data_IF_208061876609
#
_entry.id   IF_208061876609
#
_cell.length_a   1.000
_cell.length_b   1.000
_cell.length_c   1.000
_cell.angle_alpha   90.00
_cell.angle_beta   90.00
_cell.angle_gamma   90.00
#
_symmetry.space_group_name_H-M   'P 1'
#
loop_
_entity.id
_entity.type
_entity.pdbx_description
1 polymer ?
#
# COMPACT_ATOMS: atom_id res chain seq x y z
N UNK A 1 2.20 -10.37 13.92
CA UNK A 1 1.62 -9.42 12.91
C UNK A 1 2.54 -8.14 14.21
N UNK A 2 3.93 -7.37 13.62
CA UNK A 2 4.25 -6.15 13.77
C UNK A 2 3.45 -4.77 12.90
N UNK A 3 3.60 -3.89 13.55
CA UNK A 3 2.84 -2.53 12.77
C UNK A 3 3.84 -1.64 13.18
N UNK A 4 3.97 -0.76 11.90
CA UNK A 4 4.31 0.80 12.27
C UNK A 4 3.31 1.33 11.78
N UNK A 5 3.19 2.38 12.46
CA UNK A 5 2.39 3.22 12.25
C UNK A 5 2.27 5.05 12.30
N UNK A 6 2.22 5.14 11.24
CA UNK A 6 2.12 6.76 10.70
C UNK A 6 1.13 7.51 11.69
N UNK A 7 1.40 8.86 12.51
CA UNK A 7 0.67 9.18 12.92
C UNK A 7 0.51 10.76 12.30
N UNK A 8 -0.09 11.63 11.27
CA UNK A 8 -0.24 12.97 10.58
C UNK A 8 -1.28 13.76 10.94
N UNK A 9 -1.49 14.93 11.01
CA UNK A 9 -2.26 16.16 11.01
C UNK A 9 -2.45 16.52 12.37
N UNK A 10 -1.60 16.20 13.35
CA UNK A 10 -2.15 16.62 15.10
C UNK A 10 -1.09 17.97 15.17
N UNK A 11 -1.86 18.95 15.30
CA UNK A 11 -1.56 20.54 15.71
C UNK A 11 -0.86 19.88 16.68
N UNK A 12 0.85 21.36 16.90
CA UNK A 12 1.81 20.81 17.88
C UNK A 12 1.16 21.38 19.17
N UNK A 13 -0.23 22.02 19.08
CA UNK A 13 -0.37 22.65 20.62
C UNK A 13 -0.90 21.23 21.24
N UNK A 14 -1.12 20.27 20.73
CA UNK A 14 -1.93 18.80 21.49
C UNK A 14 -1.30 17.51 21.27
N UNK A 15 -0.18 17.79 20.59
CA UNK A 15 0.68 16.61 20.39
C UNK A 15 1.56 16.12 21.22
N UNK A 16 2.40 16.77 21.82
CA UNK A 16 3.08 16.46 23.30
C UNK A 16 2.20 15.27 23.95
N UNK A 17 0.57 15.98 24.50
CA UNK A 17 -0.29 15.45 25.05
C UNK A 17 -0.56 13.90 24.64
N UNK A 18 -0.80 13.56 23.23
CA UNK A 18 -1.20 12.61 22.36
C UNK A 18 -0.69 11.44 22.40
N UNK A 19 1.07 11.96 22.16
CA UNK A 19 2.36 11.70 22.22
C UNK A 19 2.60 10.64 23.66
N UNK A 20 2.89 11.97 25.14
CA UNK A 20 2.65 10.97 25.97
C UNK A 20 1.80 9.62 26.40
N UNK A 21 0.29 9.85 25.94
CA UNK A 21 -0.92 8.81 25.69
C UNK A 21 -0.48 7.86 24.83
N UNK A 22 0.57 7.53 24.34
CA UNK A 22 0.81 6.74 22.96
C UNK A 22 0.54 5.31 23.50
N UNK A 23 0.98 5.04 25.19
CA UNK A 23 0.67 3.59 26.00
C UNK A 23 -0.55 3.09 25.70
N UNK A 24 -1.48 3.95 25.43
CA UNK A 24 -3.02 3.87 25.80
C UNK A 24 -3.47 3.49 24.69
N UNK A 25 -2.90 4.04 23.53
CA UNK A 25 -3.75 3.56 22.34
C UNK A 25 -2.64 1.79 21.61
N UNK A 26 -1.36 2.37 21.59
CA UNK A 26 -0.40 1.44 20.81
C UNK A 26 0.05 0.13 22.11
N UNK A 27 0.24 -1.03 21.23
CA UNK A 27 0.60 -1.68 22.12
C UNK A 27 2.41 -2.14 22.08
N UNK A 28 2.66 -3.18 22.85
CA UNK A 28 4.27 -3.26 22.62
C UNK A 28 4.59 -3.77 20.83
N UNK A 29 3.96 -4.30 20.02
CA UNK A 29 3.91 -4.92 18.77
C UNK A 29 4.26 -3.50 18.08
N UNK A 30 3.43 -2.68 17.82
CA UNK A 30 3.75 -0.84 17.38
C UNK A 30 4.73 -0.18 17.63
N UNK A 31 5.34 0.21 16.28
CA UNK A 31 5.83 1.77 16.40
C UNK A 31 5.54 2.78 15.63
N UNK A 32 5.73 3.79 16.60
CA UNK A 32 4.82 4.96 16.00
C UNK A 32 5.83 5.62 15.36
N UNK A 33 5.82 6.09 14.17
CA UNK A 33 6.24 7.54 13.35
C UNK A 33 5.11 8.53 13.71
N UNK A 34 5.82 9.76 13.71
CA UNK A 34 4.75 10.68 14.03
C UNK A 34 5.52 11.99 13.42
N UNK A 35 4.57 12.92 13.02
CA UNK A 35 4.89 14.38 12.36
C UNK A 35 3.89 15.42 12.86
N UNK A 36 3.74 16.52 12.80
CA UNK A 36 3.11 17.00 13.64
C UNK A 36 3.44 18.23 12.41
N UNK A 37 1.60 18.97 12.90
CA UNK A 37 1.37 20.21 11.60
C UNK A 37 1.50 21.33 12.80
N UNK A 38 2.10 22.43 12.15
CA UNK A 38 2.38 24.04 12.53
C UNK A 38 0.63 23.99 12.86
N UNK A 39 0.35 24.86 14.11
CA UNK A 39 -1.09 25.21 14.71
C UNK A 39 -1.47 26.01 13.53
N UNK A 40 -0.49 27.03 12.81
CA UNK A 40 -0.80 28.08 11.43
C UNK A 40 -1.00 27.81 10.11
N UNK A 41 -0.30 26.44 9.86
CA UNK A 41 0.03 25.80 8.45
C UNK A 41 -0.89 26.05 7.60
N UNK A 42 -1.39 27.08 6.65
CA UNK A 42 -2.19 27.68 5.11
C UNK A 42 -2.08 25.96 4.60
N UNK A 43 -1.42 24.89 4.63
CA UNK A 43 -1.05 23.87 3.83
C UNK A 43 -1.48 22.73 4.75
N UNK A 44 -2.40 22.67 5.52
CA UNK A 44 -3.37 21.08 5.94
C UNK A 44 -2.31 20.00 5.01
N UNK A 45 -1.32 19.40 5.38
CA UNK A 45 -0.35 19.00 4.26
C UNK A 45 0.51 18.96 3.51
N UNK A 46 1.75 20.07 3.46
CA UNK A 46 2.40 20.22 2.64
C UNK A 46 2.62 18.82 1.78
N UNK A 47 3.42 19.43 1.16
CA UNK A 47 4.52 18.58 0.71
C UNK A 47 5.75 17.63 1.38
N UNK A 48 5.79 18.16 1.81
CA UNK A 48 7.32 18.56 3.37
C UNK A 48 6.58 16.85 4.04
N UNK A 49 5.14 16.92 4.49
CA UNK A 49 4.86 15.79 5.15
C UNK A 49 4.55 14.31 4.38
N UNK A 50 4.45 14.38 3.25
CA UNK A 50 4.10 13.64 2.27
C UNK A 50 5.61 13.01 2.37
N UNK A 51 7.01 13.70 2.07
CA UNK A 51 8.38 13.20 2.02
C UNK A 51 8.58 12.75 3.73
N UNK A 52 8.49 13.24 4.39
CA UNK A 52 8.89 12.32 6.17
C UNK A 52 8.40 11.22 5.93
N UNK A 53 7.12 10.76 5.77
CA UNK A 53 6.26 9.21 5.88
C UNK A 53 6.82 8.64 5.02
N UNK A 54 7.44 8.85 3.38
CA UNK A 54 8.28 8.50 2.83
C UNK A 54 9.48 8.41 2.83
N UNK A 55 10.13 9.08 3.27
CA UNK A 55 11.40 8.82 4.04
C UNK A 55 11.68 7.75 4.81
N UNK A 56 10.84 8.15 6.11
CA UNK A 56 10.97 7.22 7.18
C UNK A 56 10.79 5.68 6.81
N UNK A 57 9.75 5.31 6.17
CA UNK A 57 8.86 3.86 5.88
C UNK A 57 10.08 2.84 4.64
N UNK A 58 10.44 4.12 3.58
CA UNK A 58 12.08 3.71 2.72
C UNK A 58 13.20 3.58 3.44
N UNK A 59 13.27 4.08 4.49
CA UNK A 59 14.45 3.97 5.22
C UNK A 59 14.71 2.44 6.22
N UNK A 60 13.45 2.24 6.69
CA UNK A 60 13.73 1.36 7.22
C UNK A 60 12.84 -0.21 6.52
N UNK A 61 12.76 0.08 4.89
CA UNK A 61 12.57 -1.24 4.09
C UNK A 61 13.63 -1.03 3.45
N UNK A 62 14.62 0.41 3.56
CA UNK A 62 16.07 -0.28 3.01
C UNK A 62 17.15 -1.18 3.80
N UNK A 63 16.99 -0.91 5.69
CA UNK A 63 18.02 -1.01 6.25
C UNK A 63 17.43 -2.35 6.65
N UNK A 64 15.97 -3.25 6.31
CA UNK A 64 15.87 -4.41 6.36
C UNK A 64 16.61 -5.36 6.19
N UNK A 65 17.75 -5.81 6.03
CA UNK A 65 18.50 -6.84 5.21
C UNK A 65 18.44 -8.31 5.89
N UNK A 66 17.44 -8.39 7.17
CA UNK A 66 17.21 -9.59 7.82
C UNK A 66 15.67 -9.83 7.75
N UNK A 67 15.23 -9.33 6.75
CA UNK A 67 13.65 -9.40 6.62
C UNK A 67 12.76 -9.84 7.59
N UNK A 68 13.36 -9.14 8.91
CA UNK A 68 12.06 -8.56 10.25
C UNK A 68 11.46 -8.16 10.02
N UNK A 69 10.93 -7.37 8.72
CA UNK A 69 9.53 -6.30 8.22
C UNK A 69 8.71 -7.42 7.79
N UNK A 70 8.94 -9.00 7.45
CA UNK A 70 8.35 -9.72 6.81
C UNK A 70 6.65 -9.96 6.82
N UNK A 71 6.47 -9.64 8.51
CA UNK A 71 4.95 -9.84 8.98
C UNK A 71 4.67 -8.50 9.49
N UNK A 72 5.40 -7.08 9.37
CA UNK A 72 4.84 -6.06 9.91
C UNK A 72 4.27 -5.16 8.82
N UNK A 73 2.94 -4.75 9.54
CA UNK A 73 1.99 -3.97 8.41
C UNK A 73 2.47 -2.18 8.40
N UNK A 74 2.41 -2.15 7.01
CA UNK A 74 2.34 -0.16 7.52
C UNK A 74 1.19 0.64 7.13
N UNK A 75 1.08 1.36 8.29
CA UNK A 75 -0.35 2.16 8.17
C UNK A 75 -0.08 3.51 8.58
N UNK A 76 -0.76 4.93 8.00
CA UNK A 76 -0.65 6.32 8.11
C UNK A 76 -2.28 6.72 9.08
N UNK A 77 -2.88 6.58 10.42
CA UNK A 77 -3.64 7.28 10.98
C UNK A 77 -3.25 8.92 10.56
N UNK A 78 -4.49 9.79 9.64
CA UNK A 78 -4.07 11.01 9.50
C UNK A 78 -5.63 11.96 9.70
N UNK A 79 -5.47 12.91 10.46
CA UNK A 79 -6.53 13.57 10.67
C UNK A 79 -7.77 14.30 9.70
N UNK A 80 -8.48 14.02 9.11
CA UNK A 80 -9.61 14.56 8.09
C UNK A 80 -9.73 15.67 7.76
N UNK A 81 -9.36 16.45 7.29
CA UNK A 81 -9.72 17.44 6.60
C UNK A 81 -10.53 17.74 5.30
N UNK A 82 -10.84 17.10 4.69
CA UNK A 82 -11.64 16.91 3.30
C UNK A 82 -10.54 16.92 2.19
N UNK A 83 -10.39 17.29 0.94
CA UNK A 83 -10.13 17.46 0.05
C UNK A 83 -8.47 17.80 0.15
N UNK A 84 -8.02 18.15 1.17
CA UNK A 84 -6.93 18.33 1.66
C UNK A 84 -6.24 16.65 1.79
N UNK A 85 -7.09 16.55 2.88
CA UNK A 85 -6.70 14.96 2.77
C UNK A 85 -6.92 13.68 1.63
N UNK A 86 -7.74 14.13 0.89
CA UNK A 86 -7.79 12.73 -0.44
C UNK A 86 -6.59 12.81 -1.02
N UNK A 87 -5.72 14.96 -1.11
CA UNK A 87 -4.65 14.69 -1.92
C UNK A 87 -3.51 14.21 -0.91
N UNK A 88 -3.45 14.17 0.23
CA UNK A 88 -2.49 13.23 1.18
C UNK A 88 -2.50 12.33 0.83
N UNK A 89 -3.66 11.34 1.16
CA UNK A 89 -3.76 9.57 1.18
C UNK A 89 -3.38 9.53 -0.13
N UNK A 90 -3.62 9.91 -1.49
CA UNK A 90 -3.15 9.71 -3.12
C UNK A 90 -1.78 9.04 -2.95
N UNK A 91 -0.83 9.89 -2.55
CA UNK A 91 0.87 9.93 -2.71
C UNK A 91 0.95 8.80 -1.53
N UNK A 92 0.43 7.75 -0.91
CA UNK A 92 0.73 6.60 -0.62
C UNK A 92 0.49 5.77 -1.07
N UNK A 93 -0.74 5.65 -1.98
CA UNK A 93 -0.94 4.62 -2.81
C UNK A 93 -0.02 4.33 -3.99
N UNK A 94 -0.18 2.39 -4.00
CA UNK A 94 -0.81 1.85 -3.58
C UNK A 94 -0.24 1.16 -2.55
N UNK A 95 0.88 1.21 -1.86
CA UNK A 95 2.23 1.12 -1.03
C UNK A 95 1.77 0.79 0.61
N UNK A 96 1.38 1.94 0.82
CA UNK A 96 0.80 2.03 2.23
C UNK A 96 -0.88 2.36 2.66
N UNK A 97 -1.60 1.66 3.57
CA UNK A 97 -2.37 1.84 4.30
C UNK A 97 -2.79 3.06 4.20
N UNK A 98 -3.55 4.46 4.18
CA UNK A 98 -3.80 5.27 5.11
C UNK A 98 -5.31 5.85 5.41
N UNK A 99 -5.42 6.04 6.73
CA UNK A 99 -6.76 6.01 7.76
C UNK A 99 -7.21 7.53 8.05
N UNK A 100 -8.23 7.83 7.86
CA UNK A 100 -8.50 9.11 7.86
C UNK A 100 -9.12 8.66 9.42
N UNK A 101 -9.09 9.96 9.94
CA UNK A 101 -9.27 10.03 11.54
C UNK A 101 -10.22 11.70 11.69
N UNK A 102 -11.33 11.27 11.96
CA UNK A 102 -12.49 12.51 11.91
C UNK A 102 -11.94 13.57 13.89
N UNK A 103 -11.36 14.57 13.42
CA UNK A 103 -11.27 15.13 14.91
C UNK A 103 -10.74 16.48 14.67
N UNK A 104 -11.34 16.96 15.51
CA UNK A 104 -11.65 18.72 15.53
C UNK A 104 -10.45 19.00 16.81
N UNK A 105 -9.57 20.32 16.77
CA UNK A 105 -8.60 20.47 17.06
C UNK A 105 -9.51 22.03 17.76
N UNK A 106 -10.15 21.94 19.08
CA UNK A 106 -10.80 22.48 19.94
C UNK A 106 -9.81 23.70 19.92
N UNK A 107 -9.88 25.23 19.58
CA UNK A 107 -8.94 26.06 19.98
C UNK A 107 -9.85 26.36 21.74
N UNK A 108 -8.68 26.30 22.73
CA UNK A 108 -9.11 27.15 24.27
C UNK A 108 -8.07 26.51 25.05
N UNK A 109 -8.68 27.09 26.36
CA UNK A 109 -8.13 26.84 27.50
C UNK A 109 -7.10 25.09 27.51
N UNK A 110 -6.46 25.67 28.60
CA UNK A 110 -5.52 24.34 28.46
C UNK A 110 -6.58 22.56 28.80
N UNK A 111 -7.43 22.69 29.50
CA UNK A 111 -8.64 21.88 29.85
C UNK A 111 -9.66 21.11 28.69
N UNK A 112 -9.84 22.55 27.46
CA UNK A 112 -10.42 22.21 26.19
C UNK A 112 -9.68 21.42 25.82
N UNK A 113 -8.24 21.95 25.60
CA UNK A 113 -7.00 21.28 24.56
C UNK A 113 -7.06 19.86 25.09
N UNK A 114 -7.35 19.34 26.50
CA UNK A 114 -6.63 18.31 27.32
C UNK A 114 -8.14 16.87 27.40
N UNK A 115 -9.32 18.04 27.21
CA UNK A 115 -10.11 17.06 26.09
C UNK A 115 -9.92 16.75 24.88
N UNK A 116 -9.77 17.58 23.72
CA UNK A 116 -9.62 17.23 22.69
C UNK A 116 -8.86 15.80 22.48
N UNK A 117 -7.29 16.53 23.19
CA UNK A 117 -6.49 15.67 23.34
C UNK A 117 -6.70 14.00 23.69
N UNK A 118 -7.34 13.66 24.72
CA UNK A 118 -7.89 12.27 25.28
C UNK A 118 -9.31 11.91 24.41
N UNK A 119 -9.93 12.74 23.50
CA UNK A 119 -10.98 12.31 22.52
C UNK A 119 -9.86 11.89 21.00
N UNK A 120 -8.90 12.53 20.83
CA UNK A 120 -8.22 12.12 19.51
C UNK A 120 -7.57 10.67 20.02
N UNK A 121 -7.47 10.35 21.47
CA UNK A 121 -6.72 9.12 21.87
C UNK A 121 -7.71 7.78 21.86
N UNK A 122 -8.69 8.31 22.01
CA UNK A 122 -9.84 6.87 21.87
C UNK A 122 -10.17 6.80 20.34
N UNK A 123 -10.24 8.10 19.77
CA UNK A 123 -10.16 7.44 18.20
C UNK A 123 -9.25 6.49 17.52
N UNK A 124 -8.21 7.18 17.88
CA UNK A 124 -7.02 6.62 17.74
C UNK A 124 -7.18 4.80 18.25
N UNK A 125 -7.35 4.36 19.50
CA UNK A 125 -7.20 3.42 19.63
C UNK A 125 -8.36 2.27 19.48
N UNK A 126 -9.51 2.90 18.99
CA UNK A 126 -10.39 2.15 17.98
C UNK A 126 -10.31 1.80 16.59
N UNK A 127 -10.01 3.15 15.96
CA UNK A 127 -8.82 2.86 14.57
C UNK A 127 -8.00 1.51 14.30
N UNK A 128 -6.93 1.47 15.46
CA UNK A 128 -5.97 0.83 15.42
C UNK A 128 -6.45 -0.41 16.09
N UNK A 129 -7.67 -0.88 16.16
CA UNK A 129 -8.41 -1.85 16.63
C UNK A 129 -8.79 -2.42 15.31
N UNK A 130 -9.17 -1.62 14.69
CA UNK A 130 -9.91 -1.98 13.46
C UNK A 130 -8.99 -2.43 12.14
N UNK A 131 -8.15 -1.66 12.31
CA UNK A 131 -6.64 -2.09 11.43
C UNK A 131 -6.08 -3.23 11.48
N UNK A 132 -5.97 -3.67 12.98
CA UNK A 132 -5.59 -4.63 13.14
C UNK A 132 -6.43 -6.48 12.15
N UNK A 133 -7.86 -5.72 11.91
CA UNK A 133 -8.49 -6.67 11.69
C UNK A 133 -8.25 -6.77 10.19
N UNK A 134 -8.04 -5.48 9.26
CA UNK A 134 -7.91 -5.35 8.12
C UNK A 134 -6.55 -5.76 7.74
N UNK A 135 -5.62 -5.92 8.41
CA UNK A 135 -4.59 -6.10 8.40
C UNK A 135 -4.17 -7.81 8.21
N UNK A 136 -5.08 -8.82 8.86
CA UNK A 136 -5.22 -9.71 8.73
C UNK A 136 -5.88 -10.50 7.56
N UNK A 137 -6.97 -9.42 7.19
CA UNK A 137 -7.63 -9.99 5.72
C UNK A 137 -6.54 -10.07 4.61
N UNK A 138 -6.11 -7.98 4.51
CA UNK A 138 -4.60 -8.18 4.06
C UNK A 138 -3.84 -9.26 3.73
N UNK A 139 -3.41 -9.66 4.95
CA UNK A 139 -2.42 -11.30 4.98
C UNK A 139 -2.61 -12.74 4.01
N UNK A 140 -4.19 -12.89 4.36
CA UNK A 140 -4.75 -13.89 3.51
C UNK A 140 -4.70 -13.90 1.86
N UNK A 141 -4.76 -12.46 1.81
CA UNK A 141 -5.05 -11.94 0.45
C UNK A 141 -3.58 -11.73 -0.41
N UNK A 142 -3.20 -11.31 0.16
CA UNK A 142 -1.14 -11.12 -0.52
C UNK A 142 -0.35 -11.78 -0.05
N UNK A 143 -0.36 -12.91 0.97
CA UNK A 143 0.35 -13.84 1.63
C UNK A 143 0.35 -15.25 0.91
N UNK A 144 -0.75 -15.45 1.77
CA UNK A 144 -1.68 -17.15 1.47
C UNK A 144 -1.96 -17.13 -0.03
N UNK A 145 -3.04 -15.85 -0.48
CA UNK A 145 -3.50 -16.10 -1.55
C UNK A 145 -2.84 -15.48 -2.92
N UNK A 146 -1.13 -15.53 -2.92
CA UNK A 146 -0.55 -14.37 -3.67
C UNK A 146 -0.65 -14.90 -4.60
N UNK A 147 -0.94 -16.18 -5.47
CA UNK A 147 -0.72 -16.75 -6.70
C UNK A 147 -2.38 -16.72 -7.58
N UNK A 148 -3.16 -16.29 -7.04
CA UNK A 148 -4.85 -15.90 -7.11
C UNK A 148 -5.06 -14.35 -7.03
N UNK A 149 -4.12 -14.00 -6.38
CA UNK A 149 -5.49 -12.25 -5.69
C UNK A 149 -4.99 -11.31 -6.98
N UNK A 150 -5.86 -10.60 -7.63
CA UNK A 150 -5.46 -9.08 -8.17
C UNK A 150 -4.89 -8.64 -7.89
N UNK A 151 -4.54 -8.55 -6.71
CA UNK A 151 -4.07 -7.17 -5.72
C UNK A 151 -2.53 -6.71 -5.79
N UNK A 152 -1.98 -7.71 -6.59
CA UNK A 152 -0.06 -8.33 -6.99
C UNK A 152 -0.35 -7.38 -8.48
N UNK A 153 -0.83 -7.72 -9.17
CA UNK A 153 -0.94 -6.92 -10.30
C UNK A 153 -0.30 -5.53 -10.63
N UNK A 154 0.62 -5.63 -11.47
CA UNK A 154 1.38 -4.36 -11.93
C UNK A 154 0.40 -3.21 -12.54
N UNK A 155 0.75 -2.01 -11.93
CA UNK A 155 -0.96 -0.78 -11.73
C UNK A 155 -0.89 -0.47 -13.13
N UNK A 156 0.52 -0.36 -14.01
CA UNK A 156 0.93 0.56 -14.69
C UNK A 156 1.07 -0.65 -16.23
N UNK A 157 1.63 -1.77 -15.71
CA UNK A 157 1.62 -2.92 -17.40
C UNK A 157 0.28 -3.59 -17.01
N UNK A 158 -0.75 -3.35 -16.55
CA UNK A 158 -1.56 -4.24 -16.46
C UNK A 158 -2.84 -3.48 -16.74
N UNK A 159 -3.25 -3.76 -18.24
CA UNK A 159 -4.08 -2.79 -18.90
C UNK A 159 -5.78 -2.84 -18.61
N UNK A 160 -6.26 -2.62 -17.93
CA UNK A 160 -7.44 -2.77 -17.41
C UNK A 160 -8.04 -1.48 -17.47
N UNK A 161 -9.44 -1.44 -17.77
CA UNK A 161 -10.39 -0.17 -17.34
C UNK A 161 -11.17 -0.10 -16.14
N UNK A 162 -10.89 -0.99 -15.59
CA UNK A 162 -11.25 -1.45 -14.20
C UNK A 162 -10.41 -2.00 -12.77
N UNK A 163 -9.07 -2.50 -12.90
CA UNK A 163 -8.52 -2.55 -12.10
C UNK A 163 -8.13 -1.39 -11.13
N UNK A 164 -7.02 -0.05 -11.87
CA UNK A 164 -6.89 0.75 -11.10
C UNK A 164 -8.10 1.55 -10.08
N UNK A 165 -9.20 1.77 -10.54
CA UNK A 165 -10.08 2.31 -9.78
C UNK A 165 -10.52 1.34 -8.95
N UNK A 166 -10.93 -0.04 -9.17
CA UNK A 166 -11.35 -1.14 -7.91
C UNK A 166 -10.06 -0.98 -6.78
N UNK A 167 -8.66 -0.95 -6.93
CA UNK A 167 -7.44 -1.14 -6.23
C UNK A 167 -7.82 0.46 -5.24
N UNK A 168 -7.66 1.53 -6.28
CA UNK A 168 -7.76 2.86 -5.53
C UNK A 168 -9.17 2.77 -4.67
N UNK A 169 -10.51 1.96 -4.79
CA UNK A 169 -11.59 2.16 -4.05
C UNK A 169 -11.55 1.60 -2.98
N UNK A 170 -10.04 0.02 -2.59
CA UNK A 170 -10.46 -0.70 -1.94
C UNK A 170 -9.32 0.33 -1.16
N UNK A 171 -9.06 1.26 -1.69
CA UNK A 171 -7.12 1.68 -0.47
C UNK A 171 -7.91 2.94 0.47
N UNK A 172 -9.39 3.67 -0.63
CA UNK A 172 -10.28 5.13 -0.01
C UNK A 172 -11.18 4.38 0.75
N UNK A 173 -11.84 3.17 0.65
CA UNK A 173 -12.43 2.79 1.42
C UNK A 173 -12.60 1.64 2.16
N UNK A 174 -11.29 1.57 2.69
CA UNK A 174 -10.79 0.69 4.07
C UNK A 174 -10.60 2.12 4.98
N UNK A 175 -12.07 2.03 5.75
CA UNK A 175 -12.02 3.34 6.83
C UNK A 175 -12.54 2.20 8.21
N UNK A 176 -12.47 2.59 9.16
CA UNK A 176 -12.64 2.84 10.51
C UNK A 176 -14.06 2.07 11.16
N UNK A 177 -14.86 1.60 10.35
CA UNK A 177 -16.37 0.91 10.43
C UNK A 177 -16.72 -0.15 9.30
N UNK A 178 -16.08 -0.38 8.38
CA UNK A 178 -16.22 -0.97 7.51
C UNK A 178 -15.99 -2.87 7.08
N UNK A 179 -16.91 -3.54 6.91
CA UNK A 179 -16.41 -5.28 6.19
C UNK A 179 -15.22 -4.97 5.53
N UNK A 180 -14.22 -5.67 5.70
CA UNK A 180 -13.07 -5.11 4.69
C UNK A 180 -13.00 -6.65 4.22
N UNK A 181 -12.92 -7.75 4.52
CA UNK A 181 -14.02 -9.22 3.95
C UNK A 181 -14.37 -8.85 2.89
N UNK A 182 -15.64 -8.20 3.07
CA UNK A 182 -16.62 -7.97 2.39
C UNK A 182 -16.44 -6.80 0.93
N UNK A 183 -15.56 -6.10 1.13
CA UNK A 183 -14.64 -4.86 0.65
C UNK A 183 -14.33 -6.01 -0.47
N UNK A 184 -13.03 -6.43 0.17
CA UNK A 184 -11.59 -7.21 -0.70
C UNK A 184 -12.50 -8.22 -1.88
N UNK A 185 -13.77 -8.68 -1.12
CA UNK A 185 -14.47 -9.79 -1.76
C UNK A 185 -15.03 -9.81 -3.24
N UNK A 186 -16.12 -7.88 -2.74
CA UNK A 186 -16.81 -7.52 -3.56
C UNK A 186 -15.74 -6.90 -4.82
N UNK A 187 -15.07 -6.13 -4.59
CA UNK A 187 -13.96 -5.48 -5.85
C UNK A 187 -13.32 -6.61 -6.30
N UNK A 188 -12.49 -8.07 -5.45
CA UNK A 188 -12.00 -9.31 -5.96
C UNK A 188 -13.45 -10.24 -7.21
N UNK A 189 -14.57 -10.42 -6.55
CA UNK A 189 -15.22 -10.16 -7.28
C UNK A 189 -15.69 -9.72 -8.88
N UNK A 190 -15.75 -8.40 -8.45
CA UNK A 190 -16.19 -7.23 -9.76
C UNK A 190 -14.64 -7.43 -10.35
N UNK A 191 -13.38 -7.45 -10.08
CA UNK A 191 -12.15 -7.52 -11.00
C UNK A 191 -12.82 -8.67 -11.57
N UNK A 192 -13.13 -9.81 -11.06
CA UNK A 192 -12.92 -11.36 -11.96
C UNK A 192 -13.89 -11.41 -13.17
N UNK A 193 -15.26 -10.67 -12.70
CA UNK A 193 -16.27 -10.47 -13.89
C UNK A 193 -15.26 -9.99 -15.32
N UNK A 194 -14.73 -8.54 -15.02
CA UNK A 194 -13.82 -8.39 -16.54
C UNK A 194 -12.62 -9.02 -16.81
N UNK A 195 -11.80 -9.78 -15.61
CA UNK A 195 -10.48 -10.16 -16.24
C UNK A 195 -10.72 -11.58 -15.37
N UNK A 196 -11.38 -12.43 -15.97
CA UNK A 196 -12.00 -13.69 -14.91
C UNK A 196 -10.25 -14.48 -15.15
N UNK A 197 -9.78 -15.47 -14.16
CA UNK A 197 -9.04 -16.04 -14.04
C UNK A 197 -8.87 -17.15 -15.13
N UNK A 198 -8.10 -17.71 -16.05
CA UNK A 198 -7.88 -18.44 -16.99
C UNK A 198 -6.82 -19.82 -17.11
N UNK A 199 -7.16 -20.60 -17.24
CA UNK A 199 -6.01 -21.84 -17.62
C UNK A 199 -5.45 -21.66 -19.13
N UNK A 200 -4.41 -21.19 -19.30
CA UNK A 200 -3.94 -21.25 -20.67
C UNK A 200 -3.03 -21.94 -20.93
N UNK A 201 -3.09 -22.69 -22.36
CA UNK A 201 -2.22 -23.94 -23.02
C UNK A 201 -2.25 -24.84 -21.82
N UNK A 202 -0.79 -25.15 -22.11
CA UNK A 202 -0.31 -26.62 -21.15
C UNK A 202 0.02 -26.26 -19.79
N UNK A 203 0.03 -24.68 -19.80
CA UNK A 203 0.34 -23.92 -18.35
C UNK A 203 -1.24 -24.84 -17.19
N UNK A 204 -0.40 -25.24 -16.36
CA UNK A 204 -1.16 -26.06 -14.88
C UNK A 204 -1.91 -24.81 -14.15
N UNK A 205 -1.05 -23.52 -14.33
CA UNK A 205 -1.53 -22.75 -13.22
C UNK A 205 -2.39 -21.58 -13.71
N UNK A 206 -3.65 -20.70 -13.27
CA UNK A 206 -4.29 -19.91 -13.89
C UNK A 206 -3.65 -18.74 -13.87
N UNK A 207 -4.65 -17.94 -15.14
CA UNK A 207 -3.52 -16.29 -15.27
C UNK A 207 -4.67 -15.34 -14.92
N UNK A 208 -4.14 -14.21 -14.96
CA UNK A 208 -5.07 -12.97 -15.77
C UNK A 208 -4.55 -12.62 -16.94
N UNK A 209 -5.36 -11.76 -17.75
CA UNK A 209 -5.23 -11.79 -19.20
C UNK A 209 -5.97 -9.72 -19.26
N UNK A 210 -5.03 -9.24 -19.70
CA UNK A 210 -4.92 -8.02 -20.05
C UNK A 210 -6.03 -7.54 -21.19
N UNK A 211 -6.76 -6.18 -21.27
CA UNK A 211 -7.07 -5.75 -22.36
C UNK A 211 -6.41 -5.82 -23.76
N UNK A 212 -4.85 -6.25 -24.05
CA UNK A 212 -4.19 -6.04 -24.57
C UNK A 212 -4.04 -7.68 -25.02
N UNK A 213 -4.37 -8.64 -24.46
CA UNK A 213 -4.62 -10.36 -24.37
C UNK A 213 -2.67 -10.87 -23.62
N UNK A 214 -2.65 -9.94 -23.04
CA UNK A 214 -0.81 -9.91 -22.30
C UNK A 214 -1.05 -11.16 -21.24
N UNK A 215 -1.00 -12.32 -20.79
CA UNK A 215 -1.06 -13.44 -19.91
C UNK A 215 -0.18 -12.61 -18.99
N UNK A 216 -0.39 -12.70 -17.49
CA UNK A 216 0.03 -12.41 -16.25
C UNK A 216 0.31 -13.69 -15.85
N UNK A 217 1.13 -14.58 -15.70
CA UNK A 217 1.28 -15.90 -14.63
C UNK A 217 1.86 -15.58 -13.96
N UNK A 218 1.11 -16.28 -12.65
CA UNK A 218 1.94 -16.47 -11.42
C UNK A 218 3.02 -16.71 -11.26
N UNK A 219 4.35 -16.34 -10.21
CA UNK A 219 5.66 -17.44 -10.77
C UNK A 219 4.94 -19.00 -10.02
N UNK A 220 4.27 -19.42 -8.85
CA UNK A 220 4.33 -20.18 -8.46
C UNK A 220 5.91 -20.15 -7.25
N UNK A 221 6.24 -21.65 -7.42
CA UNK A 221 7.98 -21.57 -7.17
C UNK A 221 9.22 -21.14 -7.75
N UNK A 222 9.21 -20.39 -8.61
CA UNK A 222 10.15 -19.79 -9.37
C UNK A 222 10.35 -18.07 -8.47
N UNK A 223 10.63 -18.15 -7.39
CA UNK A 223 11.04 -16.90 -6.94
C UNK A 223 12.49 -16.20 -6.57
N UNK A 224 12.67 -16.11 -7.79
CA UNK A 224 14.79 -15.68 -7.70
C UNK A 224 15.27 -14.55 -8.51
N UNK A 225 13.73 -13.41 -8.44
CA UNK A 225 14.19 -11.85 -8.87
C UNK A 225 13.90 -11.72 -8.06
N UNK A 226 15.15 -10.45 -7.73
CA UNK A 226 14.88 -9.55 -6.64
C UNK A 226 15.10 -7.89 -6.90
N UNK A 227 13.99 -6.90 -6.36
CA UNK A 227 14.30 -5.71 -6.77
C UNK A 227 15.54 -5.43 -5.67
N UNK A 228 16.65 -5.00 -5.41
CA UNK A 228 17.84 -4.58 -4.93
C UNK A 228 17.49 -2.94 -4.68
N UNK A 229 17.59 -2.83 -3.35
CA UNK A 229 17.10 -1.42 -2.74
C UNK A 229 18.49 -0.32 -3.95
N UNK A 230 19.39 -0.58 -4.15
CA UNK A 230 20.64 -0.18 -4.37
C UNK A 230 21.11 0.25 -5.67
N UNK A 231 20.26 -0.36 -6.52
CA UNK A 231 21.03 -0.49 -8.55
C UNK A 231 19.60 0.92 -8.98
N UNK A 232 20.67 1.95 -9.28
CA UNK A 232 20.17 3.21 -10.18
C UNK A 232 19.56 4.70 -9.24
N UNK A 233 19.33 5.29 -9.40
CA UNK A 233 18.23 6.01 -8.73
C UNK A 233 17.04 6.10 -8.95
N UNK A 234 16.20 5.80 -8.04
CA UNK A 234 15.10 5.33 -7.39
C UNK A 234 14.28 6.33 -6.53
N UNK A 235 13.03 6.88 -7.13
CA UNK A 235 13.00 7.81 -6.08
C UNK A 235 12.10 6.49 -4.81
N UNK A 236 11.85 6.95 -3.58
CA UNK A 236 11.39 6.58 -2.62
C UNK A 236 10.25 5.60 -2.46
N UNK A 237 9.07 5.82 -3.20
CA UNK A 237 8.10 5.20 -3.75
C UNK A 237 8.31 3.51 -4.60
N UNK A 238 9.02 3.87 -5.56
CA UNK A 238 9.79 2.35 -5.90
C UNK A 238 9.88 1.23 -5.10
N UNK A 239 10.63 1.65 -4.15
CA UNK A 239 10.81 0.49 -2.90
C UNK A 239 9.57 0.08 -1.57
N UNK A 240 9.07 1.69 -1.74
CA UNK A 240 7.81 0.85 -1.27
C UNK A 240 6.53 0.05 -1.97
N UNK A 241 6.26 0.63 -3.12
CA UNK A 241 5.62 -0.23 -4.19
C UNK A 241 6.03 -1.69 -4.06
N UNK A 242 7.78 -1.73 -4.49
CA UNK A 242 7.82 -2.86 -4.64
C UNK A 242 7.64 -4.05 -3.45
N UNK A 243 7.59 -3.59 -2.26
CA UNK A 243 7.67 -4.32 -1.13
C UNK A 243 6.38 -4.44 -0.36
N UNK A 244 5.85 -3.63 -0.73
CA UNK A 244 4.27 -3.66 -0.06
C UNK A 244 3.20 -3.07 -1.28
N UNK A 245 2.38 -3.89 -0.51
CA UNK A 245 0.48 -3.51 -1.06
C UNK A 245 -0.58 -2.99 -0.04
N UNK A 246 -1.05 -1.97 0.23
CA UNK A 246 -1.98 -1.68 0.95
C UNK A 246 -1.48 -1.62 2.18
N UNK A 247 0.24 -1.35 2.32
CA UNK A 247 0.32 -1.56 3.90
C UNK A 247 0.84 -3.31 4.23
N UNK A 248 0.53 -3.41 3.65
CA UNK A 248 0.91 -5.44 4.10
C UNK A 248 2.19 -5.69 2.83
N UNK A 249 2.70 -6.25 3.70
CA UNK A 249 4.21 -7.03 2.75
C UNK A 249 3.76 -8.25 1.85
N UNK A 250 4.10 -7.85 0.84
CA UNK A 250 4.26 -9.05 -0.05
C UNK A 250 5.65 -9.66 -0.77
N UNK A 251 5.95 -10.92 -1.19
CA UNK A 251 6.97 -11.49 -1.57
C UNK A 251 7.82 -10.61 -2.37
N UNK A 252 9.20 -10.14 -1.95
CA UNK A 252 9.59 -9.32 -2.55
C UNK A 252 10.47 -10.04 -4.07
N UNK A 253 10.40 -11.26 -3.95
CA UNK A 253 10.47 -12.04 -5.45
C UNK A 253 9.37 -12.42 -6.08
N UNK A 254 8.35 -11.80 -5.92
CA UNK A 254 7.13 -12.11 -6.88
C UNK A 254 7.14 -11.33 -7.82
N UNK A 255 6.46 -11.95 -9.11
CA UNK A 255 6.73 -11.46 -10.45
C UNK A 255 5.87 -12.23 -10.96
N UNK A 256 4.88 -11.71 -12.16
CA UNK A 256 4.36 -12.84 -13.19
C UNK A 256 5.40 -12.73 -14.47
N UNK A 257 5.00 -13.87 -14.84
CA UNK A 257 5.89 -14.20 -16.27
C UNK A 257 4.79 -14.04 -17.31
N UNK A 258 4.71 -12.48 -18.04
CA UNK A 258 4.24 -11.96 -18.40
C UNK A 258 4.47 -12.63 -20.38
N UNK A 259 3.56 -13.27 -20.92
CA UNK A 259 3.32 -13.76 -22.02
C UNK A 259 2.18 -13.55 -23.30
N UNK A 260 2.31 -13.80 -24.25
CA UNK A 260 1.40 -13.80 -25.32
C UNK A 260 0.72 -14.95 -26.43
N UNK A 261 0.33 -16.12 -25.43
CA UNK A 261 0.48 -17.38 -26.59
C UNK A 261 1.81 -18.40 -26.15
N UNK A 262 2.06 -18.51 -27.34
CA UNK A 262 3.14 -19.01 -27.69
C UNK A 262 4.71 -18.74 -27.83
N UNK A 263 4.53 -17.76 -28.61
CA UNK A 263 5.40 -16.07 -28.99
C UNK A 263 6.08 -15.74 -27.88
N UNK A 264 7.65 -15.47 -28.14
CA UNK A 264 8.41 -14.06 -27.70
C UNK A 264 7.20 -13.21 -27.45
N UNK A 265 7.24 -12.81 -25.73
CA UNK A 265 6.21 -11.56 -25.63
C UNK A 265 6.69 -9.85 -26.01
N UNK A 266 6.86 -9.20 -27.04
CA UNK A 266 7.53 -7.83 -27.44
C UNK A 266 6.72 -6.91 -27.28
N UNK A 267 6.10 -6.11 -26.14
CA UNK A 267 5.58 -5.08 -25.76
C UNK A 267 5.65 -3.97 -25.01
N UNK A 268 5.42 -2.61 -24.81
CA UNK A 268 5.61 -1.12 -24.62
C UNK A 268 4.98 -1.97 -22.99
N UNK A 269 6.36 -1.46 -22.05
CA UNK A 269 5.85 -1.90 -20.91
C UNK A 269 6.30 -0.58 -19.88
N UNK A 270 5.97 -0.22 -19.27
CA UNK A 270 6.56 0.64 -18.00
C UNK A 270 6.88 0.61 -17.32
N UNK A 271 8.19 1.18 -16.90
CA UNK A 271 9.26 1.55 -16.11
C UNK A 271 8.85 1.34 -14.66
N UNK A 272 9.21 0.80 -13.51
CA UNK A 272 8.98 1.57 -12.28
C UNK A 272 8.94 3.16 -11.93
N UNK A 273 9.93 3.63 -12.63
CA UNK A 273 9.27 5.09 -13.09
C UNK A 273 8.48 5.76 -13.67
N UNK A 274 7.59 4.57 -14.42
CA UNK A 274 6.75 5.40 -15.33
C UNK A 274 7.07 5.53 -16.55
N UNK A 275 8.07 5.77 -16.97
CA UNK A 275 8.69 5.26 -18.62
C UNK A 275 8.51 4.11 -19.40
N UNK A 276 7.64 4.65 -20.30
CA UNK A 276 7.10 3.49 -20.94
C UNK A 276 8.29 3.33 -21.96
N UNK A 277 8.90 1.62 -22.30
CA UNK A 277 10.02 1.48 -23.09
C UNK A 277 9.41 0.29 -23.86
N UNK A 278 10.22 -0.20 -25.27
CA UNK A 278 9.95 -1.62 -25.53
C UNK A 278 10.36 -2.53 -25.14
N UNK A 279 10.07 -3.57 -24.57
CA UNK A 279 10.51 -4.81 -23.85
C UNK A 279 10.56 -6.15 -24.95
N UNK A 280 11.78 -7.16 -25.03
CA UNK A 280 11.60 -8.36 -25.55
C UNK A 280 12.08 -9.56 -24.71
N UNK A 281 10.47 -10.12 -24.13
CA UNK A 281 11.25 -11.71 -23.91
C UNK A 281 11.41 -12.84 -24.13
N UNK A 282 11.89 -13.50 -23.71
CA UNK A 282 12.89 -14.83 -23.93
C UNK A 282 12.61 -15.87 -22.86
N UNK A 283 11.29 -16.85 -22.89
CA UNK A 283 10.67 -16.27 -23.37
C UNK A 283 9.41 -15.71 -23.04
N UNK A 284 9.03 -14.98 -21.83
CA UNK A 284 8.34 -14.55 -21.37
C UNK A 284 8.78 -13.07 -21.10
N UNK A 285 7.93 -11.97 -20.34
CA UNK A 285 8.67 -10.91 -19.71
C UNK A 285 8.82 -11.04 -18.07
N UNK A 286 9.06 -10.53 -16.96
CA UNK A 286 9.04 -11.17 -15.91
C UNK A 286 8.80 -9.15 -15.14
N UNK A 287 7.71 -9.39 -15.18
CA UNK A 287 6.85 -7.99 -14.34
C UNK A 287 6.16 -8.07 -13.28
N UNK A 288 6.93 -7.30 -11.82
CA UNK A 288 7.07 -7.33 -10.59
C UNK A 288 5.50 -6.23 -10.41
N UNK A 289 4.99 -6.25 -9.04
CA UNK A 289 4.18 -5.63 -8.74
C UNK A 289 4.48 -4.35 -8.69
N UNK A 290 5.42 -3.50 -8.78
CA UNK A 290 5.61 -2.44 -8.43
C UNK A 290 6.09 -1.90 -9.96
N UNK A 291 5.63 -2.36 -11.36
CA UNK A 291 6.07 -2.41 -12.56
C UNK A 291 7.49 -2.44 -13.17
N UNK A 292 8.37 -3.04 -12.34
CA UNK A 292 9.54 -3.36 -12.82
C UNK A 292 9.90 -4.50 -13.67
N UNK A 293 9.83 -4.42 -14.67
CA UNK A 293 9.97 -5.52 -15.88
C UNK A 293 11.77 -5.74 -16.46
N UNK A 294 11.79 -7.44 -16.59
CA UNK A 294 13.25 -7.89 -16.59
C UNK A 294 12.66 -8.91 -17.17
N UNK A 295 13.84 -8.94 -18.52
CA UNK A 295 13.88 -9.90 -19.48
C UNK A 295 14.41 -11.18 -18.98
#
# INVERSE_FOLDING_TARGET
MNFCIGLAGVPNSHFDQVYRARSKFLANDCELIAETLKDKDPEYYAKRHVNFFHKKFHQKISEDHHNKLSDTFFVIFYIDKGRLSDRFSSQFFPSILTVPITWDAEPGSMTIRGRAANDLVVKLREAIIQVRDIADSLRRELKDRDQSTPWLLPLKNFRSKVYQKLLFDVHAGMRADQDIDQILSVASNEFRRHHPSKKIGQRHRRCFVDDRKIEFHPPGNARHAYARANYGSHPRSCLLNGRRRLGFPYDRAFHFDCASGDRKLVAEMASCHGETQRFEGSPHLNVAPNDNVRN
#
